data_IF_286960853119
#
_entry.id   IF_286960853119
#
_cell.length_a   1.000
_cell.length_b   1.000
_cell.length_c   1.000
_cell.angle_alpha   90.00
_cell.angle_beta   90.00
_cell.angle_gamma   90.00
#
_symmetry.space_group_name_H-M   'P 1'
#
loop_
_entity.id
_entity.type
_entity.pdbx_description
1 polymer ?
#
# COMPACT_ATOMS: atom_id res chain seq x y z
N UNK A 1 -1.00 3.70 13.48
CA UNK A 1 -0.75 5.19 12.64
C UNK A 1 0.31 4.27 11.28
N UNK A 2 -0.06 4.94 10.15
CA UNK A 2 0.24 4.13 9.11
C UNK A 2 1.37 5.13 8.98
N UNK A 3 2.59 4.64 8.78
CA UNK A 3 4.16 5.01 7.73
C UNK A 3 3.51 6.35 6.93
N UNK A 4 2.65 5.65 6.17
CA UNK A 4 2.28 6.79 5.20
C UNK A 4 1.84 8.36 5.61
N UNK A 5 1.28 8.19 6.76
CA UNK A 5 0.89 9.97 6.73
C UNK A 5 1.46 10.93 7.56
N UNK A 6 2.90 9.96 7.99
CA UNK A 6 3.98 11.15 7.90
C UNK A 6 4.63 11.34 6.73
N UNK A 7 4.32 11.41 5.54
CA UNK A 7 4.64 11.46 3.90
C UNK A 7 3.43 12.59 3.19
N UNK A 8 2.39 13.22 4.03
CA UNK A 8 1.56 13.68 3.46
C UNK A 8 1.43 15.31 4.34
N UNK A 9 1.12 16.43 4.10
CA UNK A 9 0.93 17.60 4.64
C UNK A 9 -0.83 17.29 5.55
N UNK A 10 -0.60 18.44 6.74
CA UNK A 10 -1.97 18.29 7.62
C UNK A 10 -3.09 18.52 6.12
N UNK A 11 -3.01 19.39 5.62
CA UNK A 11 -4.25 19.30 4.55
C UNK A 11 -4.30 18.32 3.34
N UNK A 12 -3.47 17.29 3.21
CA UNK A 12 -3.67 16.48 2.91
C UNK A 12 -3.78 14.83 3.22
N UNK A 13 -3.37 14.58 4.64
CA UNK A 13 -3.15 13.58 5.47
C UNK A 13 -4.40 12.96 5.51
N UNK A 14 -5.56 13.23 5.60
CA UNK A 14 -6.92 12.75 5.65
C UNK A 14 -7.58 11.96 4.05
N UNK A 15 -7.06 12.43 2.91
CA UNK A 15 -7.10 11.86 1.53
C UNK A 15 -6.12 10.91 1.26
N UNK A 16 -5.05 11.33 1.64
CA UNK A 16 -4.48 10.00 1.73
C UNK A 16 -3.96 8.84 2.53
N UNK A 17 -4.70 8.77 3.83
CA UNK A 17 -5.61 8.09 4.54
C UNK A 17 -6.36 7.38 3.91
N UNK A 18 -7.36 8.38 4.08
CA UNK A 18 -8.66 7.10 3.04
C UNK A 18 -8.59 6.55 2.10
N UNK A 19 -7.71 6.77 1.01
CA UNK A 19 -7.19 6.54 0.04
C UNK A 19 -6.56 4.83 0.16
N UNK A 20 -5.18 5.15 1.13
CA UNK A 20 -5.34 3.78 1.55
C UNK A 20 -5.94 2.69 1.92
N UNK A 21 -7.21 3.50 2.85
CA UNK A 21 -7.66 2.33 3.26
C UNK A 21 -8.97 1.96 2.65
N UNK A 22 -9.19 2.74 1.18
CA UNK A 22 -10.32 2.17 0.27
C UNK A 22 -8.89 0.90 -0.27
N UNK A 23 -8.36 1.29 -0.88
CA UNK A 23 -7.59 0.36 -1.64
C UNK A 23 -6.92 -0.88 -0.46
N UNK A 24 -7.06 -1.09 0.64
CA UNK A 24 -6.42 -2.19 1.78
C UNK A 24 -7.67 -2.74 1.29
N UNK A 25 -9.15 -2.15 1.57
CA UNK A 25 -10.55 -2.78 1.64
C UNK A 25 -10.94 -3.29 0.17
N UNK A 26 -10.37 -2.29 -0.47
CA UNK A 26 -10.64 -3.15 -2.51
C UNK A 26 -9.46 -4.54 -2.10
N UNK A 27 -8.25 -4.93 -2.11
CA UNK A 27 -7.72 -5.86 -2.01
C UNK A 27 -7.71 -6.85 -1.40
N UNK A 28 -8.56 -6.74 -0.31
CA UNK A 28 -9.50 -7.64 0.29
C UNK A 28 -10.32 -8.11 -0.51
N UNK A 29 -11.41 -7.69 -0.62
CA UNK A 29 -12.82 -8.05 -1.18
C UNK A 29 -12.34 -9.15 -2.74
N UNK A 30 -11.34 -8.30 -3.20
CA UNK A 30 -10.80 -8.39 -4.61
C UNK A 30 -10.15 -10.14 -4.32
N UNK A 31 -9.25 -10.66 -3.33
CA UNK A 31 -8.44 -11.61 -2.97
C UNK A 31 -10.03 -12.81 -2.31
N UNK A 32 -10.68 -12.48 -1.75
CA UNK A 32 -11.69 -13.31 -1.37
C UNK A 32 -12.66 -13.89 -2.61
N UNK A 33 -12.73 -13.15 -3.79
CA UNK A 33 -13.14 -13.33 -4.76
C UNK A 33 -12.10 -14.35 -5.74
N UNK A 34 -10.83 -13.63 -6.15
CA UNK A 34 -10.36 -13.93 -6.38
C UNK A 34 -8.85 -15.63 -6.31
N UNK A 35 -9.68 -16.33 -5.02
CA UNK A 35 -9.14 -17.50 -4.48
C UNK A 35 -9.57 -18.19 -4.84
N UNK A 36 -10.85 -18.66 -4.87
CA UNK A 36 -11.72 -19.79 -5.20
C UNK A 36 -11.48 -20.24 -6.86
N UNK A 37 -11.55 -18.82 -7.52
CA UNK A 37 -11.11 -18.53 -9.31
C UNK A 37 -9.91 -19.72 -9.44
N UNK A 38 -8.85 -18.70 -8.71
CA UNK A 38 -7.28 -18.97 -8.56
C UNK A 38 -7.06 -20.84 -8.16
N UNK A 39 -7.63 -21.24 -7.40
CA UNK A 39 -7.80 -22.31 -6.75
C UNK A 39 -8.09 -23.35 -8.10
N UNK A 40 -9.53 -22.84 -8.32
CA UNK A 40 -9.85 -24.02 -9.26
C UNK A 40 -9.39 -24.42 -10.91
N UNK A 41 -8.48 -22.96 -10.90
CA UNK A 41 -7.34 -23.20 -12.11
C UNK A 41 -6.06 -23.85 -12.14
N UNK A 42 -5.50 -23.72 -10.82
CA UNK A 42 -4.17 -23.88 -10.34
C UNK A 42 -3.96 -25.07 -9.52
N UNK A 43 -5.44 -25.45 -8.98
CA UNK A 43 -5.28 -26.49 -7.61
C UNK A 43 -4.02 -25.79 -6.41
N UNK A 44 -3.35 -26.78 -6.01
CA UNK A 44 -2.61 -26.85 -5.54
C UNK A 44 -1.50 -25.76 -5.66
N UNK A 45 -1.20 -25.37 -6.64
CA UNK A 45 -0.18 -23.91 -7.69
C UNK A 45 -0.55 -22.62 -7.34
N UNK A 46 -2.02 -22.75 -6.51
CA UNK A 46 -2.59 -20.78 -5.88
C UNK A 46 -1.08 -20.97 -4.51
N UNK A 47 -0.73 -21.72 -4.23
CA UNK A 47 0.18 -21.29 -2.74
C UNK A 47 1.56 -20.57 -3.35
N UNK A 48 1.88 -21.05 -4.51
CA UNK A 48 2.83 -20.57 -5.16
C UNK A 48 2.74 -19.25 -5.79
N UNK A 49 1.75 -18.75 -5.88
CA UNK A 49 1.00 -17.36 -6.18
C UNK A 49 0.90 -16.42 -4.78
N UNK A 50 0.70 -16.81 -3.81
CA UNK A 50 0.40 -16.20 -2.61
C UNK A 50 1.65 -16.32 -1.93
N UNK A 51 2.79 -17.07 -2.27
CA UNK A 51 3.78 -17.33 -1.38
C UNK A 51 4.61 -16.43 -2.29
N UNK A 52 4.81 -15.74 -3.94
CA UNK A 52 5.01 -14.27 -4.67
C UNK A 52 4.71 -12.93 -4.04
N UNK A 53 3.81 -12.85 -3.16
CA UNK A 53 2.95 -11.64 -3.02
C UNK A 53 3.40 -11.14 -1.67
N UNK A 54 4.17 -11.72 -0.82
CA UNK A 54 5.42 -11.10 0.44
C UNK A 54 6.69 -10.79 -0.59
N UNK A 55 7.11 -11.34 -1.51
CA UNK A 55 8.35 -10.56 -2.21
C UNK A 55 8.06 -9.74 -3.03
N UNK A 56 6.80 -9.80 -3.79
CA UNK A 56 6.20 -8.17 -4.24
C UNK A 56 6.53 -6.96 -3.56
N UNK A 57 5.64 -6.99 -2.34
CA UNK A 57 6.25 -6.52 -0.73
C UNK A 57 7.60 -6.19 -0.57
N UNK A 58 8.63 -6.75 -0.66
CA UNK A 58 10.11 -6.73 -0.53
C UNK A 58 10.63 -5.98 -1.30
N UNK A 59 9.78 -6.21 -2.67
CA UNK A 59 10.81 -5.55 -3.86
C UNK A 59 10.32 -4.35 -3.66
N UNK A 60 8.91 -3.77 -3.34
CA UNK A 60 8.60 -2.20 -3.35
C UNK A 60 9.21 -1.58 -2.33
N UNK A 61 9.59 -2.33 -0.85
CA UNK A 61 10.66 -1.71 -0.12
C UNK A 61 11.51 -1.52 -0.12
N UNK A 62 12.26 -2.13 -1.10
CA UNK A 62 13.60 -2.20 -1.30
C UNK A 62 13.78 -1.09 -2.93
N UNK A 63 12.83 -1.17 -3.53
CA UNK A 63 12.90 0.39 -4.95
C UNK A 63 12.81 1.26 -4.51
N UNK A 64 11.78 1.57 -3.06
CA UNK A 64 11.12 2.51 -3.24
C UNK A 64 11.73 3.51 -1.69
N UNK A 65 12.92 4.05 -2.22
CA UNK A 65 13.57 4.57 -0.86
C UNK A 65 13.07 5.81 -0.18
N UNK A 66 11.37 6.00 0.04
CA UNK A 66 11.42 7.14 0.59
C UNK A 66 11.38 7.15 2.05
N UNK A 67 12.35 7.98 2.38
CA UNK A 67 12.53 8.51 3.97
C UNK A 67 11.49 9.66 4.24
N UNK A 68 9.97 9.71 5.02
CA UNK A 68 9.94 10.67 5.56
C UNK A 68 10.53 10.90 6.83
N UNK A 69 10.79 10.30 7.73
CA UNK A 69 11.44 10.88 8.55
C UNK A 69 12.45 11.92 8.91
N UNK A 70 13.17 12.15 7.96
CA UNK A 70 14.30 13.51 7.68
C UNK A 70 13.91 14.70 7.06
N UNK A 71 12.50 14.80 7.04
CA UNK A 71 11.84 16.01 5.90
C UNK A 71 10.40 16.23 6.35
N UNK A 72 10.56 17.70 6.84
CA UNK A 72 9.57 18.44 7.22
C UNK A 72 8.38 18.51 6.75
N UNK A 73 7.72 17.55 5.94
CA UNK A 73 6.74 17.97 4.83
C UNK A 73 5.43 18.38 5.84
N UNK A 74 5.31 18.77 6.83
CA UNK A 74 4.17 19.71 6.99
C UNK A 74 5.10 21.25 6.42
N UNK A 75 6.17 21.43 6.37
CA UNK A 75 6.39 22.80 5.90
C UNK A 75 6.14 23.31 4.72
N UNK A 76 5.79 22.46 3.96
CA UNK A 76 5.23 22.58 2.25
C UNK A 76 3.63 23.27 1.99
N UNK A 77 3.14 22.98 3.22
CA UNK A 77 1.66 23.53 3.33
C UNK A 77 2.18 24.99 3.78
N UNK A 78 3.36 25.65 4.11
CA UNK A 78 3.73 27.06 4.29
C UNK A 78 4.60 27.90 3.25
N UNK A 79 4.93 27.24 2.48
CA UNK A 79 5.58 28.32 0.91
C UNK A 79 4.71 28.55 0.30
N UNK A 80 4.67 29.93 0.49
CA UNK A 80 4.37 31.20 -1.00
C UNK A 80 4.76 30.32 -2.36
N UNK A 81 3.34 30.69 -3.28
CA UNK A 81 3.05 30.38 -4.50
C UNK A 81 4.23 31.41 -5.39
#
# INVERSE_FOLDING_TARGET
MTFASLSYPTSLRGVGVGFNQTLMRASSTLSLFLFPVLSAALGTGVFWVIALAPLVGLAALLLIRWEPAGYDVDAEDFRPA
#
